data_IF_777252641196
#
_entry.id   IF_777252641196
#
_cell.length_a   1.000
_cell.length_b   1.000
_cell.length_c   1.000
_cell.angle_alpha   90.00
_cell.angle_beta   90.00
_cell.angle_gamma   90.00
#
_symmetry.space_group_name_H-M   'P 1'
#
loop_
_entity.id
_entity.type
_entity.pdbx_description
1 polymer ?
#
# COMPACT_ATOMS: atom_id res chain seq x y z
N UNK A 1 11.66 12.73 6.97
CA UNK A 1 11.65 12.91 5.47
C UNK A 1 10.74 12.88 4.99
N UNK A 2 10.89 14.12 3.70
CA UNK A 2 10.06 14.30 2.93
C UNK A 2 9.15 13.08 1.87
N UNK A 3 7.87 12.72 1.70
CA UNK A 3 7.56 11.63 0.75
C UNK A 3 7.28 12.11 0.04
N UNK A 4 7.82 11.49 -1.11
CA UNK A 4 7.04 12.36 -2.61
C UNK A 4 6.94 10.79 -3.57
N UNK A 5 6.15 11.24 -4.56
CA UNK A 5 5.17 9.87 -5.24
C UNK A 5 6.96 10.69 -7.07
N UNK A 6 7.35 9.92 -7.62
CA UNK A 6 7.91 9.93 -8.84
C UNK A 6 7.21 9.28 -9.89
N UNK A 7 6.57 9.83 -10.76
CA UNK A 7 6.25 9.06 -12.12
C UNK A 7 7.28 9.56 -13.36
N UNK A 8 7.06 8.35 -14.15
CA UNK A 8 7.74 8.29 -15.27
C UNK A 8 6.55 8.82 -16.18
N UNK A 9 7.29 9.97 -17.28
CA UNK A 9 6.50 10.41 -18.40
C UNK A 9 7.34 9.54 -19.40
N UNK A 10 6.32 8.72 -20.28
CA UNK A 10 6.52 8.41 -21.16
C UNK A 10 6.71 9.15 -22.83
N UNK A 11 6.21 10.51 -22.60
CA UNK A 11 6.35 11.56 -23.31
C UNK A 11 7.87 12.14 -23.43
N UNK A 12 8.38 12.64 -22.44
CA UNK A 12 10.01 12.51 -22.37
C UNK A 12 10.52 11.44 -22.17
N UNK A 13 10.54 10.36 -21.50
CA UNK A 13 11.28 9.00 -21.36
C UNK A 13 11.90 9.61 -19.99
N UNK A 14 11.19 10.26 -19.22
CA UNK A 14 12.05 10.67 -17.86
C UNK A 14 11.26 10.41 -17.14
N UNK A 15 12.04 10.29 -15.61
CA UNK A 15 11.67 10.20 -14.26
C UNK A 15 10.97 11.77 -14.24
N UNK A 16 9.66 12.35 -13.33
CA UNK A 16 9.09 13.39 -12.96
C UNK A 16 9.00 13.55 -11.38
N UNK A 17 9.56 14.33 -10.56
CA UNK A 17 8.52 14.51 -9.52
C UNK A 17 7.06 15.00 -9.62
N UNK A 18 6.59 13.96 -9.24
CA UNK A 18 5.06 13.68 -9.60
C UNK A 18 4.30 14.58 -8.19
N UNK A 19 4.28 14.04 -7.13
CA UNK A 19 3.36 14.69 -6.14
C UNK A 19 4.35 14.88 -4.67
N UNK A 20 4.79 15.43 -4.41
CA UNK A 20 5.05 16.30 -2.35
C UNK A 20 3.68 15.63 -1.88
N UNK A 21 3.94 14.35 -1.05
CA UNK A 21 3.01 13.95 -0.02
C UNK A 21 3.19 14.91 0.73
N UNK A 22 2.04 16.04 1.22
CA UNK A 22 2.38 17.51 1.85
C UNK A 22 3.32 17.34 3.18
N UNK A 23 4.34 18.20 2.77
CA UNK A 23 4.80 18.63 4.19
C UNK A 23 4.64 18.83 5.96
N UNK A 24 3.34 18.59 5.81
CA UNK A 24 2.33 18.61 6.64
C UNK A 24 2.63 17.29 7.66
N UNK A 25 2.65 16.64 7.35
CA UNK A 25 3.04 15.21 8.33
C UNK A 25 3.75 15.83 9.21
N UNK A 26 3.54 15.96 10.66
CA UNK A 26 4.15 16.26 12.28
C UNK A 26 4.97 15.59 12.46
N UNK A 27 5.71 15.82 13.85
CA UNK A 27 7.14 14.90 14.34
C UNK A 27 5.99 13.75 14.46
N UNK A 28 6.09 12.59 14.16
CA UNK A 28 5.31 11.24 14.79
C UNK A 28 4.58 10.25 14.17
N UNK A 29 4.24 11.56 12.17
CA UNK A 29 3.25 10.33 11.73
C UNK A 29 4.13 9.49 10.74
N UNK A 30 3.36 8.03 10.46
CA UNK A 30 3.88 7.26 9.83
C UNK A 30 3.15 7.08 7.96
N UNK A 31 3.80 7.32 7.19
CA UNK A 31 3.17 7.04 5.82
C UNK A 31 3.68 5.96 4.85
N UNK A 32 2.28 5.56 4.38
CA UNK A 32 2.92 4.25 3.72
C UNK A 32 1.94 4.60 2.16
N UNK A 33 2.98 3.94 0.93
CA UNK A 33 1.84 4.05 -0.22
C UNK A 33 1.81 2.60 -0.45
N UNK A 34 0.69 2.44 -1.19
CA UNK A 34 -0.14 1.03 -1.89
C UNK A 34 -0.88 1.76 -2.79
N UNK A 35 -0.49 0.62 -4.16
CA UNK A 35 -1.56 0.88 -5.54
C UNK A 35 -2.83 0.24 -5.10
N UNK A 36 -4.15 0.92 -5.65
CA UNK A 36 -5.44 -0.15 -5.21
C UNK A 36 -5.94 -0.43 -6.43
N UNK A 37 -5.49 0.43 -7.43
CA UNK A 37 -5.72 -0.05 -8.97
C UNK A 37 -4.90 0.66 -10.16
N UNK A 38 -5.42 0.03 -11.73
CA UNK A 38 -4.55 0.83 -12.33
C UNK A 38 -3.85 2.43 -12.55
N UNK A 39 -4.51 2.87 -12.21
CA UNK A 39 -4.38 4.57 -11.80
C UNK A 39 -4.73 5.43 -10.48
N UNK A 40 -5.11 4.29 -9.50
CA UNK A 40 -4.98 4.98 -8.01
C UNK A 40 -3.93 4.51 -7.00
N UNK A 41 -3.23 5.83 -6.15
CA UNK A 41 -2.73 5.33 -5.03
C UNK A 41 -3.96 5.34 -3.92
N UNK A 42 -3.29 4.98 -3.23
CA UNK A 42 -4.01 4.84 -1.30
C UNK A 42 -2.82 5.67 -1.10
N UNK A 43 -2.98 6.09 0.50
CA UNK A 43 -1.73 6.47 1.58
C UNK A 43 -2.54 6.44 2.87
N UNK A 44 -1.68 5.31 3.70
CA UNK A 44 -1.98 5.17 4.89
C UNK A 44 -1.50 6.19 6.18
N UNK A 45 -1.87 6.63 6.80
CA UNK A 45 -1.38 8.04 8.02
C UNK A 45 -1.42 7.26 8.90
N UNK A 46 -0.41 7.18 9.66
CA UNK A 46 -0.77 6.56 10.85
C UNK A 46 -0.07 7.68 11.78
N UNK A 47 -1.43 7.66 12.98
CA UNK A 47 -0.91 9.30 13.80
C UNK A 47 -0.53 8.68 15.16
N UNK A 48 0.26 8.67 15.94
CA UNK A 48 1.34 8.42 17.24
C UNK A 48 0.41 9.00 18.01
N UNK A 49 -0.10 10.36 18.07
CA UNK A 49 -1.02 11.17 19.24
C UNK A 49 -1.93 11.02 19.29
N UNK A 50 -2.61 10.52 18.27
CA UNK A 50 -3.96 9.75 18.66
C UNK A 50 -4.39 8.50 18.27
N UNK A 51 -3.07 7.54 17.96
CA UNK A 51 -3.11 6.49 17.76
C UNK A 51 -4.28 5.82 16.62
N UNK A 52 -4.47 6.41 15.53
CA UNK A 52 -5.53 6.88 14.55
C UNK A 52 -4.87 6.30 13.17
N UNK A 53 -5.54 5.57 12.67
CA UNK A 53 -5.02 5.01 11.07
C UNK A 53 -6.20 5.75 10.02
N UNK A 54 -5.70 6.81 8.94
CA UNK A 54 -6.39 7.29 8.33
C UNK A 54 -5.72 6.74 6.27
N UNK A 55 -6.68 6.49 6.20
CA UNK A 55 -6.34 5.84 4.43
C UNK A 55 -6.75 6.95 3.61
N UNK A 56 -6.44 7.16 2.75
CA UNK A 56 -6.35 8.28 1.41
C UNK A 56 -6.59 7.41 0.41
N UNK A 57 -7.54 7.84 -1.03
CA UNK A 57 -7.16 7.35 -2.21
C UNK A 57 -7.42 8.17 -3.29
N UNK A 58 -6.38 8.50 -3.98
CA UNK A 58 -6.28 9.68 -5.32
C UNK A 58 -7.86 9.21 -5.77
N UNK A 59 -8.84 9.97 -6.05
CA UNK A 59 -10.31 10.62 -6.99
C UNK A 59 -9.15 10.66 -8.30
N UNK A 60 -8.12 11.52 -8.92
CA UNK A 60 -7.71 12.17 -10.05
C UNK A 60 -6.14 11.83 -9.57
N UNK A 61 -5.33 11.29 -10.24
CA UNK A 61 -3.89 12.00 -10.67
C UNK A 61 -3.58 13.01 -12.30
N UNK A 62 -3.39 14.38 -12.04
CA UNK A 62 -2.82 15.20 -12.92
C UNK A 62 -1.49 15.55 -12.70
N UNK A 63 -0.48 15.85 -14.22
CA UNK A 63 0.54 16.25 -14.14
C UNK A 63 1.06 16.82 -12.54
N UNK A 64 0.27 17.81 -12.08
CA UNK A 64 0.71 18.82 -11.26
C UNK A 64 -0.33 18.73 -10.01
N UNK A 65 -1.87 17.76 -10.07
CA UNK A 65 -2.21 17.87 -9.58
C UNK A 65 -3.08 16.46 -8.81
N UNK A 66 -2.87 16.47 -7.45
CA UNK A 66 -3.87 14.90 -6.93
C UNK A 66 -5.01 15.28 -6.24
N UNK A 67 -6.53 14.93 -6.74
CA UNK A 67 -7.25 14.96 -5.31
C UNK A 67 -7.45 14.23 -4.92
N UNK A 68 -7.52 14.13 -3.30
CA UNK A 68 -7.95 13.11 -2.12
C UNK A 68 -9.29 13.10 -1.80
N UNK A 69 -9.93 11.36 -1.49
CA UNK A 69 -11.35 11.53 -1.08
C UNK A 69 -10.24 10.19 0.24
N UNK A 70 -11.14 10.70 1.15
CA UNK A 70 -11.02 10.16 2.57
C UNK A 70 -11.53 8.54 2.17
N UNK A 71 -11.14 7.55 2.54
CA UNK A 71 -11.67 6.13 2.49
C UNK A 71 -11.86 5.28 3.93
N UNK A 72 -11.19 5.24 4.93
CA UNK A 72 -11.49 5.20 5.89
C UNK A 72 -10.60 5.91 7.24
N UNK A 73 -11.00 5.71 8.38
CA UNK A 73 -10.51 6.42 9.41
C UNK A 73 -11.04 5.18 10.63
N UNK A 74 -10.00 5.14 11.52
CA UNK A 74 -10.14 3.98 12.75
C UNK A 74 -9.64 4.25 13.78
N UNK A 75 -10.03 4.41 14.62
CA UNK A 75 -9.37 4.55 16.27
C UNK A 75 -8.61 3.42 16.87
N UNK A 76 -7.70 3.10 16.85
CA UNK A 76 -6.85 2.36 17.18
C UNK A 76 -6.17 2.30 18.76
N UNK A 77 -6.67 3.28 19.54
CA UNK A 77 -6.71 2.85 21.11
C UNK A 77 -6.80 1.50 21.94
N UNK A 78 -8.06 1.66 20.99
CA UNK A 78 -9.07 0.11 22.05
C UNK A 78 -8.65 -0.55 21.78
N UNK A 79 -7.82 -1.01 20.26
CA UNK A 79 -6.87 -2.00 20.11
C UNK A 79 -5.23 -2.10 20.62
N UNK A 80 -5.11 -1.58 20.57
CA UNK A 80 -3.54 -0.88 21.33
C UNK A 80 -3.83 -1.27 23.01
N UNK A 81 -4.83 -0.81 23.78
CA UNK A 81 -4.52 -1.02 25.09
C UNK A 81 -4.99 -2.67 25.41
N UNK A 82 -5.76 -3.10 24.73
CA UNK A 82 -5.72 -4.97 24.49
C UNK A 82 -4.46 -5.53 23.95
N UNK A 83 -3.80 -5.07 23.85
CA UNK A 83 -2.25 -5.47 23.39
C UNK A 83 -2.61 -6.66 22.16
N UNK A 84 -3.70 -6.39 21.75
CA UNK A 84 -4.22 -6.91 20.70
C UNK A 84 -3.51 -5.99 18.93
N UNK A 85 -2.91 -4.70 18.61
CA UNK A 85 -2.55 -4.04 18.10
C UNK A 85 -1.37 -3.57 18.60
N UNK A 86 0.25 -3.76 17.68
CA UNK A 86 1.57 -3.12 18.47
C UNK A 86 1.53 -2.91 16.95
N UNK A 87 1.84 -1.22 16.76
CA UNK A 87 2.80 -0.70 15.66
C UNK A 87 3.78 -0.32 16.02
N UNK A 88 4.84 -1.45 15.98
CA UNK A 88 6.26 -0.95 15.45
C UNK A 88 6.47 -0.41 14.39
N UNK A 89 7.13 1.12 14.26
CA UNK A 89 7.34 1.97 13.00
C UNK A 89 8.83 0.66 11.86
N UNK A 90 8.54 0.37 11.14
CA UNK A 90 7.06 0.61 9.95
C UNK A 90 6.63 -0.53 9.84
N UNK A 91 5.30 -0.41 9.83
CA UNK A 91 4.46 -1.79 8.83
C UNK A 91 4.67 -1.32 7.66
N UNK A 92 4.79 -2.30 6.89
CA UNK A 92 5.65 -2.02 5.31
C UNK A 92 4.82 -1.91 4.09
N UNK A 93 3.61 -2.56 4.25
CA UNK A 93 2.49 -2.34 2.95
C UNK A 93 0.93 -2.87 3.91
N UNK A 94 -0.09 -2.34 2.70
CA UNK A 94 -1.50 -2.12 3.10
C UNK A 94 -1.90 -2.54 1.65
N UNK A 95 -3.08 -2.89 1.88
CA UNK A 95 -4.20 -3.11 0.38
C UNK A 95 -5.32 -2.43 0.39
N UNK A 96 -5.92 -2.22 -0.46
CA UNK A 96 -7.74 -1.72 0.12
C UNK A 96 -8.42 -2.86 -0.86
N UNK A 97 -9.38 -2.87 -0.46
CA UNK A 97 -10.93 -3.33 -1.08
C UNK A 97 -11.71 -2.25 -0.89
N UNK A 98 -11.88 -1.48 -1.77
CA UNK A 98 -13.05 -0.27 -2.16
C UNK A 98 -14.58 -0.96 -1.83
N UNK A 99 -14.67 -2.03 -2.61
CA UNK A 99 -15.78 -2.29 -2.79
C UNK A 99 -16.26 -2.98 -1.03
N UNK A 100 -15.49 -3.56 -0.88
CA UNK A 100 -15.71 -4.02 0.98
C UNK A 100 -15.91 -3.03 1.78
N UNK A 101 -14.79 -1.84 1.77
CA UNK A 101 -14.85 -0.54 2.58
C UNK A 101 -13.90 -0.96 3.27
N UNK A 102 -12.57 -1.71 3.23
CA UNK A 102 -11.81 -2.60 3.86
C UNK A 102 -10.12 -2.38 3.73
N UNK A 103 -10.00 -2.33 4.23
CA UNK A 103 -7.84 -2.46 3.98
C UNK A 103 -7.49 -3.38 5.21
N UNK A 104 -6.38 -4.35 4.45
CA UNK A 104 -5.58 -5.04 5.02
C UNK A 104 -4.30 -4.65 5.33
N UNK A 105 -3.98 -4.57 6.93
CA UNK A 105 -2.36 -3.49 6.53
C UNK A 105 -1.38 -4.87 7.14
N UNK A 106 -0.32 -5.11 6.75
CA UNK A 106 0.28 -6.12 6.95
C UNK A 106 1.92 -5.61 7.45
N UNK A 107 2.15 -6.29 8.83
CA UNK A 107 3.20 -6.02 9.97
C UNK A 107 4.11 -7.08 9.44
N UNK A 108 5.70 -6.80 9.22
CA UNK A 108 6.41 -7.90 8.60
C UNK A 108 7.17 -7.81 9.78
N UNK A 109 7.50 -7.11 11.03
CA UNK A 109 8.05 -7.69 12.21
C UNK A 109 7.34 -8.30 12.62
N UNK A 110 6.04 -9.00 13.23
CA UNK A 110 5.12 -9.36 14.03
C UNK A 110 4.49 -10.28 13.05
N UNK A 111 4.93 -10.70 12.17
CA UNK A 111 4.36 -11.03 11.09
C UNK A 111 2.96 -11.65 11.12
N UNK A 112 2.75 -10.30 11.38
CA UNK A 112 0.39 -10.08 11.31
C UNK A 112 -0.06 -9.38 9.94
N UNK A 113 -1.26 -9.62 10.15
CA UNK A 113 -2.19 -9.08 9.60
C UNK A 113 -3.29 -8.55 9.70
N UNK A 114 -3.90 -7.43 9.89
CA UNK A 114 -4.78 -6.81 10.31
C UNK A 114 -6.14 -6.31 8.98
N UNK A 115 -7.12 -6.83 9.45
CA UNK A 115 -8.34 -6.04 8.51
C UNK A 115 -9.20 -5.08 9.38
N UNK A 116 -9.01 -3.91 9.09
CA UNK A 116 -9.39 -2.64 9.52
C UNK A 116 -10.47 -1.96 8.38
N UNK A 117 -11.79 -1.30 8.98
CA UNK A 117 -13.09 -1.28 7.91
C UNK A 117 -13.33 -0.13 8.47
N UNK A 118 -14.64 0.31 8.26
CA UNK A 118 -16.06 1.57 8.87
C UNK A 118 -16.39 0.53 10.09
N UNK A 119 -16.66 2.06 11.18
CA UNK A 119 -16.80 1.73 12.73
C UNK A 119 -16.06 0.87 13.38
N UNK A 120 -15.40 1.30 12.70
CA UNK A 120 -14.00 0.87 13.52
C UNK A 120 -13.66 -0.66 13.71
N UNK A 121 -14.09 -1.25 12.17
CA UNK A 121 -14.00 -2.66 12.08
C UNK A 121 -12.61 -3.02 12.59
N UNK A 122 -12.16 -4.15 12.96
CA UNK A 122 -10.95 -4.37 13.51
C UNK A 122 -10.53 -6.19 13.60
N UNK A 123 -9.89 -6.74 12.57
CA UNK A 123 -10.06 -8.38 13.08
C UNK A 123 -8.60 -8.83 12.50
N UNK A 124 -8.23 -9.26 13.43
CA UNK A 124 -6.67 -10.30 13.13
C UNK A 124 -7.28 -11.05 12.14
N UNK A 125 -6.45 -10.86 10.95
CA UNK A 125 -6.88 -12.40 9.48
C UNK A 125 -5.59 -13.27 9.46
N UNK A 126 -4.39 -12.76 9.66
CA UNK A 126 -2.78 -13.67 9.84
C UNK A 126 -1.90 -13.37 11.24
N UNK A 127 -1.68 -14.59 11.63
CA UNK A 127 -0.30 -14.59 12.54
C UNK A 127 0.13 -15.49 12.14
N UNK A 128 1.57 -14.89 11.69
CA UNK A 128 2.35 -16.08 11.08
C UNK A 128 3.37 -16.35 12.60
N UNK A 129 4.08 -16.99 11.76
CA UNK A 129 5.15 -17.94 12.43
C UNK A 129 6.37 -17.71 12.09
N UNK A 130 6.66 -16.79 11.40
CA UNK A 130 8.09 -16.84 10.92
C UNK A 130 7.93 -15.28 10.34
N UNK A 131 9.27 -14.65 11.01
CA UNK A 131 9.52 -13.33 10.82
C UNK A 131 9.62 -11.95 9.07
N UNK A 132 9.18 -13.19 8.34
CA UNK A 132 9.44 -12.63 6.67
C UNK A 132 8.47 -12.88 6.01
N UNK A 133 7.68 -12.09 5.83
CA UNK A 133 6.67 -11.53 4.73
C UNK A 133 7.02 -11.38 3.77
N UNK A 134 6.76 -11.48 2.68
CA UNK A 134 7.39 -11.13 0.96
C UNK A 134 6.61 -10.04 0.96
N UNK A 135 7.58 -8.83 0.47
CA UNK A 135 7.00 -7.51 -0.05
C UNK A 135 6.26 -7.72 -0.99
N UNK A 136 5.31 -7.79 -0.74
CA UNK A 136 4.41 -7.63 -2.40
C UNK A 136 4.24 -6.48 -2.79
N UNK A 137 5.04 -6.96 -4.40
CA UNK A 137 5.00 -5.57 -5.03
C UNK A 137 3.83 -5.42 -5.96
N UNK A 138 2.84 -4.02 -5.73
CA UNK A 138 1.82 -3.94 -6.98
C UNK A 138 2.33 -4.60 -8.25
N UNK A 139 2.21 -4.98 -8.65
CA UNK A 139 2.56 -5.03 -10.71
C UNK A 139 1.36 -4.74 -11.34
N UNK A 140 1.22 -3.78 -11.85
CA UNK A 140 0.13 -3.59 -13.11
C UNK A 140 0.83 -3.46 -14.31
N UNK A 141 0.30 -4.53 -15.05
CA UNK A 141 0.65 -4.96 -16.37
C UNK A 141 0.93 -3.34 -17.06
N UNK A 142 1.65 -2.95 -17.54
CA UNK A 142 2.03 -2.04 -18.82
C UNK A 142 0.97 -1.82 -20.09
N UNK A 143 0.00 -0.91 -20.39
CA UNK A 143 -0.22 -0.81 -21.73
C UNK A 143 0.51 -0.71 -23.33
N UNK A 144 1.78 -0.77 -22.42
CA UNK A 144 2.76 -0.38 -23.80
C UNK A 144 3.65 -1.87 -24.71
N UNK A 145 2.94 -1.88 -25.59
CA UNK A 145 3.39 -3.22 -26.47
C UNK A 145 4.75 -3.01 -26.16
N UNK A 146 5.28 -3.85 -26.06
CA UNK A 146 6.63 -4.26 -26.16
C UNK A 146 7.33 -4.90 -27.27
N UNK A 147 7.29 -4.72 -28.34
CA UNK A 147 8.19 -4.94 -30.04
C UNK A 147 8.41 -6.22 -29.64
N UNK A 148 7.92 -7.13 -29.98
CA UNK A 148 8.49 -8.48 -30.08
C UNK A 148 9.47 -8.76 -30.79
N UNK A 149 10.95 -8.31 -30.78
CA UNK A 149 12.15 -8.68 -31.34
C UNK A 149 12.24 -10.00 -31.47
N UNK A 150 13.26 -10.42 -33.01
CA UNK A 150 12.60 -12.08 -33.10
C UNK A 150 13.55 -12.82 -32.27
N UNK A 151 12.70 -13.66 -31.81
CA UNK A 151 12.65 -14.66 -30.77
C UNK A 151 13.48 -16.29 -31.48
N UNK A 152 14.36 -15.89 -30.50
CA UNK A 152 15.60 -17.02 -30.83
C UNK A 152 15.02 -17.44 -29.58
N UNK A 153 14.59 -18.93 -30.58
CA UNK A 153 13.74 -20.04 -29.07
C UNK A 153 14.92 -20.52 -28.29
N UNK A 154 14.95 -20.30 -27.06
CA UNK A 154 16.08 -20.48 -26.42
C UNK A 154 15.30 -20.84 -24.52
N UNK A 155 15.29 -22.05 -24.14
CA UNK A 155 14.70 -22.41 -22.60
C UNK A 155 13.31 -22.42 -22.36
N UNK A 156 12.30 -23.03 -22.28
CA UNK A 156 11.17 -22.69 -21.48
C UNK A 156 11.75 -22.37 -20.15
N UNK A 157 11.37 -21.21 -19.57
CA UNK A 157 11.94 -21.10 -17.97
C UNK A 157 10.59 -21.31 -17.38
N UNK A 158 10.59 -22.31 -16.08
CA UNK A 158 9.54 -22.85 -15.30
C UNK A 158 8.72 -21.74 -15.19
N UNK A 159 7.66 -21.39 -15.39
CA UNK A 159 6.62 -21.18 -13.97
C UNK A 159 6.49 -21.62 -12.91
N UNK A 160 7.24 -20.94 -11.76
CA UNK A 160 6.56 -21.29 -10.61
C UNK A 160 5.52 -21.05 -10.09
N UNK A 161 4.30 -21.62 -10.65
CA UNK A 161 3.35 -21.97 -10.14
C UNK A 161 3.17 -22.31 -8.70
N UNK A 162 3.04 -21.56 -7.78
CA UNK A 162 2.88 -22.21 -6.19
C UNK A 162 1.98 -20.87 -5.42
N UNK A 163 1.21 -20.58 -5.93
CA UNK A 163 0.10 -19.99 -5.38
C UNK A 163 -1.40 -20.74 -4.84
N UNK A 164 -1.69 -21.24 -3.85
CA UNK A 164 -3.10 -21.00 -3.25
C UNK A 164 -3.24 -23.37 -3.49
N UNK A 165 -2.68 -24.05 -2.99
CA UNK A 165 -3.17 -25.23 -2.33
C UNK A 165 -2.54 -25.84 -0.80
N UNK A 166 -3.37 -25.45 0.25
CA UNK A 166 -3.21 -26.29 1.50
C UNK A 166 -3.82 -25.44 2.54
#
# INVERSE_FOLDING_TARGET
MREYVICFDFTSERFRHCLDLESNYGNGETVILSAVREEQLAVLIYRVDTNAIEIRITRKIEANEVSWRNFLKVDMKPFMLRGMFSMSPPCRSFFVDEKKKVALICDNHFSRAYMIGEDNYFKIVAQGKTTRWPVVCSYVPSLVQIPKGPVHARGKRKVFDDCLSK
#
